data_IF_985219514647
#
_entry.id   IF_985219514647
#
_cell.length_a   1.000
_cell.length_b   1.000
_cell.length_c   1.000
_cell.angle_alpha   90.00
_cell.angle_beta   90.00
_cell.angle_gamma   90.00
#
_symmetry.space_group_name_H-M   'P 1'
#
loop_
_entity.id
_entity.type
_entity.pdbx_description
1 polymer ?
#
# COMPACT_ATOMS: atom_id res chain seq x y z
N UNK A 1 1.54 16.61 -16.01
CA UNK A 1 0.78 15.93 -15.51
C UNK A 1 0.42 14.38 -16.67
N UNK A 2 1.11 14.53 -17.82
CA UNK A 2 1.47 13.65 -18.60
C UNK A 2 2.39 12.48 -18.57
N UNK A 3 3.63 13.00 -17.55
CA UNK A 3 4.82 12.28 -16.72
C UNK A 3 3.76 11.15 -15.54
N UNK A 4 3.28 12.33 -14.74
CA UNK A 4 2.72 11.33 -13.58
C UNK A 4 1.76 10.36 -13.78
N UNK A 5 0.96 10.56 -14.81
CA UNK A 5 -0.53 9.75 -15.02
C UNK A 5 0.64 8.65 -15.82
N UNK A 6 1.78 8.50 -16.69
CA UNK A 6 1.87 7.44 -17.12
C UNK A 6 3.12 6.38 -15.90
N UNK A 7 3.82 7.14 -14.89
CA UNK A 7 3.95 6.65 -13.83
C UNK A 7 3.20 5.73 -13.34
N UNK A 8 1.90 6.80 -12.91
CA UNK A 8 0.52 5.78 -12.47
C UNK A 8 0.34 4.37 -12.65
N UNK A 9 0.46 4.69 -14.58
CA UNK A 9 -0.59 3.52 -15.10
C UNK A 9 0.71 2.44 -15.34
N UNK A 10 1.89 2.44 -15.21
CA UNK A 10 2.74 1.74 -14.97
C UNK A 10 3.15 0.79 -13.94
N UNK A 11 2.82 1.51 -12.75
CA UNK A 11 2.79 1.21 -11.38
C UNK A 11 1.11 0.23 -11.21
N UNK A 12 -0.07 1.04 -11.76
CA UNK A 12 -1.30 0.00 -11.80
C UNK A 12 -0.84 -1.57 -12.62
N UNK A 13 -0.13 -1.34 -13.35
CA UNK A 13 -0.37 -2.49 -14.25
C UNK A 13 1.05 -3.24 -13.80
N UNK A 14 1.84 -3.03 -13.02
CA UNK A 14 3.10 -3.98 -12.17
C UNK A 14 2.51 -4.61 -11.10
N UNK A 15 1.20 -4.07 -10.11
CA UNK A 15 0.81 -4.76 -9.31
C UNK A 15 0.13 -5.68 -9.97
N UNK A 16 -0.92 -5.10 -11.00
CA UNK A 16 -1.62 -6.07 -11.47
C UNK A 16 -1.32 -7.56 -11.97
N UNK A 17 0.00 -7.09 -12.52
CA UNK A 17 0.94 -8.57 -12.83
C UNK A 17 1.43 -9.64 -12.03
N UNK A 18 1.79 -8.72 -10.84
CA UNK A 18 2.59 -9.62 -9.51
C UNK A 18 1.80 -10.12 -8.98
N UNK A 19 0.03 -9.61 -8.33
CA UNK A 19 -1.08 -9.95 -7.96
C UNK A 19 -1.02 -11.11 -8.39
N UNK A 20 -1.51 -11.34 -10.02
CA UNK A 20 -2.07 -12.35 -10.78
C UNK A 20 -0.94 -13.42 -10.21
N UNK A 21 0.13 -13.22 -10.43
CA UNK A 21 1.93 -14.35 -10.26
C UNK A 21 1.23 -14.92 -8.98
N UNK A 22 0.96 -14.29 -7.70
CA UNK A 22 0.99 -14.41 -6.27
C UNK A 22 -0.18 -15.32 -6.10
N UNK A 23 -1.19 -15.28 -7.10
CA UNK A 23 -2.41 -15.85 -6.29
C UNK A 23 -2.00 -17.27 -6.50
N UNK A 24 -1.81 -17.43 -7.98
CA UNK A 24 -1.19 -19.23 -8.96
C UNK A 24 -0.54 -19.59 -7.33
N UNK A 25 0.55 -18.73 -7.04
CA UNK A 25 1.84 -19.28 -5.57
C UNK A 25 1.20 -19.60 -4.43
N UNK A 26 0.03 -18.68 -3.89
CA UNK A 26 -0.47 -18.86 -2.84
C UNK A 26 -0.65 -20.25 -2.78
N UNK A 27 -1.89 -20.48 -3.70
CA UNK A 27 -2.49 -22.41 -3.78
C UNK A 27 -1.26 -23.09 -3.49
N UNK A 28 0.06 -22.88 -4.52
CA UNK A 28 0.82 -24.01 -4.07
C UNK A 28 1.35 -23.82 -2.68
N UNK A 29 1.36 -22.65 -1.81
CA UNK A 29 2.21 -22.88 -0.75
C UNK A 29 1.67 -23.84 0.39
N UNK A 30 -0.05 -23.02 0.42
CA UNK A 30 -1.06 -23.73 1.04
C UNK A 30 -1.21 -25.14 0.82
N UNK A 31 -0.90 -25.42 -0.22
CA UNK A 31 -1.06 -26.98 -0.44
C UNK A 31 0.36 -27.78 -0.18
N UNK A 32 1.35 -26.90 0.04
CA UNK A 32 3.03 -27.81 0.31
C UNK A 32 2.99 -27.94 2.02
N UNK A 33 2.51 -26.52 2.64
CA UNK A 33 2.62 -26.36 3.93
C UNK A 33 1.70 -25.43 4.61
N UNK A 34 0.53 -26.10 5.14
CA UNK A 34 -0.19 -24.48 5.24
C UNK A 34 0.32 -23.96 6.68
N UNK A 35 0.94 -24.69 7.60
CA UNK A 35 0.97 -23.94 8.99
C UNK A 35 1.87 -22.89 8.53
N UNK A 36 3.65 -23.36 7.68
CA UNK A 36 4.16 -22.43 7.27
C UNK A 36 3.89 -21.29 6.63
N UNK A 37 2.72 -21.81 5.36
CA UNK A 37 2.41 -20.39 5.03
C UNK A 37 1.33 -19.35 5.81
N UNK A 38 0.57 -20.17 6.78
CA UNK A 38 0.10 -19.08 7.79
C UNK A 38 0.63 -18.16 8.26
N UNK A 39 1.79 -18.84 9.09
CA UNK A 39 2.87 -17.70 9.75
C UNK A 39 3.69 -16.97 9.12
N UNK A 40 3.82 -17.35 7.53
CA UNK A 40 4.54 -16.03 6.66
C UNK A 40 3.57 -15.43 6.25
N UNK A 41 1.82 -15.62 6.23
CA UNK A 41 1.19 -14.82 6.05
C UNK A 41 0.78 -13.78 6.89
N UNK A 42 0.77 -14.35 8.26
CA UNK A 42 0.92 -13.46 9.38
C UNK A 42 1.99 -12.31 9.37
N UNK A 43 3.00 -12.65 9.73
CA UNK A 43 4.29 -11.67 9.49
C UNK A 43 4.39 -10.19 7.90
N UNK A 44 3.52 -11.28 7.05
CA UNK A 44 3.28 -10.04 5.68
C UNK A 44 2.22 -9.31 5.92
N UNK A 45 1.10 -9.64 6.54
CA UNK A 45 0.21 -8.76 6.89
C UNK A 45 0.51 -7.96 8.05
N UNK A 46 1.02 -8.26 9.12
CA UNK A 46 1.98 -7.52 9.79
C UNK A 46 3.08 -6.01 9.56
N UNK A 47 3.62 -6.30 8.41
CA UNK A 47 4.88 -5.98 7.88
C UNK A 47 4.18 -4.52 6.91
N UNK A 48 3.15 -4.99 6.20
CA UNK A 48 2.06 -4.34 5.32
C UNK A 48 1.50 -3.34 6.27
N UNK A 49 0.89 -3.74 7.40
CA UNK A 49 0.42 -2.46 7.96
C UNK A 49 1.54 -1.73 9.07
N UNK A 50 2.58 -2.04 9.21
CA UNK A 50 3.14 -1.03 9.53
C UNK A 50 3.53 0.20 8.69
N UNK A 51 3.99 -0.38 7.22
CA UNK A 51 4.32 0.09 5.94
C UNK A 51 3.33 1.09 5.77
N UNK A 52 1.72 0.77 5.68
CA UNK A 52 0.36 1.77 5.69
C UNK A 52 0.71 2.95 7.19
N UNK A 53 1.35 2.50 8.37
CA UNK A 53 1.23 3.19 9.19
C UNK A 53 1.98 3.99 9.26
N UNK A 54 3.13 3.82 8.46
CA UNK A 54 4.57 4.72 8.30
C UNK A 54 4.08 6.17 6.98
N UNK A 55 3.60 5.18 5.83
CA UNK A 55 2.95 5.89 4.95
C UNK A 55 1.96 7.01 5.59
N UNK A 56 0.95 7.01 5.86
CA UNK A 56 0.00 8.07 6.17
C UNK A 56 0.91 9.07 7.61
N UNK A 57 2.01 8.94 7.71
CA UNK A 57 2.54 9.95 8.47
C UNK A 57 3.52 10.64 7.60
N UNK A 58 4.27 10.34 6.51
CA UNK A 58 5.53 10.65 5.51
C UNK A 58 4.40 11.13 4.44
N UNK A 59 3.25 10.39 3.89
CA UNK A 59 2.47 11.29 2.89
C UNK A 59 1.79 12.65 3.08
N UNK A 60 1.31 12.86 4.45
CA UNK A 60 0.47 14.40 4.71
C UNK A 60 1.80 15.53 4.94
N UNK A 61 3.20 15.12 5.55
CA UNK A 61 3.87 15.96 5.80
C UNK A 61 4.33 16.43 4.34
N UNK A 62 4.54 15.64 2.98
CA UNK A 62 5.13 15.72 2.10
C UNK A 62 4.25 16.58 1.42
N UNK A 63 3.04 16.57 1.35
CA UNK A 63 1.81 16.99 1.01
C UNK A 63 2.32 18.85 1.59
N UNK A 64 2.22 18.77 2.83
CA UNK A 64 1.99 20.09 3.60
C UNK A 64 3.52 21.04 2.68
N UNK A 65 4.85 20.48 2.99
CA UNK A 65 5.76 20.90 2.13
C UNK A 65 5.45 21.23 0.79
N UNK A 66 5.08 20.39 0.36
CA UNK A 66 4.38 20.92 -1.49
C UNK A 66 4.00 22.11 -1.14
N UNK A 67 2.80 22.45 -0.13
CA UNK A 67 2.21 23.42 -0.41
C UNK A 67 2.59 24.66 0.25
N UNK A 68 3.94 24.75 0.84
CA UNK A 68 4.68 25.60 1.43
C UNK A 68 5.40 26.18 0.39
N UNK A 69 5.81 24.88 -0.50
CA UNK A 69 6.61 25.41 -1.68
C UNK A 69 5.88 26.29 -3.06
N UNK A 70 4.37 26.15 -3.00
CA UNK A 70 3.67 26.72 -3.63
C UNK A 70 3.69 27.72 -3.49
N UNK A 71 3.57 28.76 -2.03
CA UNK A 71 3.26 30.25 -1.59
C UNK A 71 4.61 30.70 -1.76
N UNK A 72 5.88 30.13 -1.28
CA UNK A 72 7.03 31.04 -1.32
C UNK A 72 7.35 30.76 -2.61
N UNK A 73 7.27 30.14 -3.68
CA UNK A 73 7.76 30.16 -5.15
C UNK A 73 6.95 30.48 -6.59
N UNK A 74 6.51 31.55 -6.83
CA UNK A 74 5.34 32.39 -7.57
C UNK A 74 5.45 32.14 -8.93
N UNK A 75 6.36 31.40 -9.39
CA UNK A 75 6.67 30.65 -10.87
C UNK A 75 5.63 29.54 -11.35
N UNK A 76 4.90 30.24 -12.36
CA UNK A 76 4.38 29.09 -12.71
C UNK A 76 4.58 27.75 -12.77
N UNK A 77 5.94 27.34 -12.71
CA UNK A 77 6.05 26.36 -12.93
C UNK A 77 6.00 25.39 -11.82
N UNK A 78 6.75 26.20 -10.84
CA UNK A 78 6.65 25.65 -9.55
C UNK A 78 5.40 25.41 -8.43
N UNK A 79 4.21 25.79 -9.18
CA UNK A 79 3.09 25.70 -8.97
C UNK A 79 2.49 24.47 -9.18
N UNK A 80 2.74 24.76 -10.66
CA UNK A 80 2.26 23.58 -11.19
C UNK A 80 3.02 22.17 -10.88
N UNK A 81 4.05 22.15 -10.42
CA UNK A 81 4.53 21.14 -9.83
C UNK A 81 4.20 20.36 -8.61
N UNK A 82 3.85 21.49 -7.43
CA UNK A 82 3.47 21.34 -6.59
C UNK A 82 1.83 21.08 -6.44
N UNK A 83 1.28 21.33 -6.92
CA UNK A 83 -0.67 21.40 -7.67
C UNK A 83 -0.37 19.71 -8.05
N UNK A 84 0.43 19.23 -8.58
CA UNK A 84 0.10 17.78 -9.27
C UNK A 84 0.80 16.81 -8.53
N UNK A 85 1.75 17.04 -7.60
CA UNK A 85 2.42 16.68 -6.41
C UNK A 85 1.19 16.14 -5.24
N UNK A 86 0.38 17.48 -5.12
CA UNK A 86 -0.81 17.23 -4.08
C UNK A 86 -1.73 16.36 -4.64
N UNK A 87 -2.42 16.76 -5.67
CA UNK A 87 -3.06 15.41 -6.23
C UNK A 87 -3.06 14.34 -6.25
N UNK A 88 -1.48 13.83 -6.84
CA UNK A 88 -1.21 12.59 -6.65
C UNK A 88 -1.39 11.84 -5.18
N UNK A 89 -0.81 12.52 -4.58
CA UNK A 89 -0.02 11.67 -3.48
C UNK A 89 -1.87 12.14 -2.35
N UNK A 90 -2.46 12.57 -2.70
CA UNK A 90 -3.84 12.63 -2.30
C UNK A 90 -4.64 11.21 -2.73
N UNK A 91 -4.24 11.10 -4.22
CA UNK A 91 -4.98 9.54 -4.46
C UNK A 91 -4.78 8.68 -3.97
N UNK A 92 -3.11 8.64 -3.95
CA UNK A 92 -2.14 7.13 -3.30
C UNK A 92 -2.67 7.53 -2.27
N UNK A 93 -2.62 8.13 -0.81
CA UNK A 93 -3.42 8.16 0.19
C UNK A 93 -4.77 7.57 0.19
N UNK A 94 -5.79 7.63 -0.48
CA UNK A 94 -6.70 7.28 -0.81
C UNK A 94 -7.30 5.36 -0.96
N UNK A 95 -6.00 5.51 -2.17
CA UNK A 95 -5.90 3.95 -2.19
C UNK A 95 -5.03 3.55 -1.48
N UNK A 96 -4.25 3.72 -0.61
CA UNK A 96 -3.58 2.89 0.84
C UNK A 96 -4.21 2.91 1.64
N UNK A 97 -5.24 4.38 1.84
CA UNK A 97 -6.37 3.57 2.86
C UNK A 97 -7.40 2.70 3.12
N UNK A 98 -7.83 2.84 1.71
CA UNK A 98 -9.41 1.37 1.45
C UNK A 98 -8.08 -0.26 1.44
N UNK A 99 -6.64 0.24 1.07
CA UNK A 99 -6.00 -1.12 0.91
C UNK A 99 -5.63 -1.51 2.38
N UNK A 100 -5.32 -0.58 3.41
CA UNK A 100 -4.77 -0.55 4.87
C UNK A 100 -5.86 -1.46 5.60
N UNK A 101 -7.04 -0.79 5.29
CA UNK A 101 -8.50 -1.12 6.21
C UNK A 101 -8.50 -3.04 5.56
N UNK A 102 -8.60 -2.87 4.70
CA UNK A 102 -8.64 -4.51 3.63
C UNK A 102 -7.66 -4.56 4.20
N UNK A 103 -5.78 -5.36 4.08
CA UNK A 103 -5.56 -5.91 5.06
C UNK A 103 -5.77 -6.25 6.56
N UNK A 104 -5.80 -5.04 6.81
CA UNK A 104 -6.36 -4.95 8.45
C UNK A 104 -7.31 -6.03 9.01
N UNK A 105 -8.55 -6.11 8.50
CA UNK A 105 -9.18 -7.08 8.23
C UNK A 105 -8.94 -8.58 7.63
N UNK A 106 -8.51 -8.67 6.94
CA UNK A 106 -7.51 -10.03 6.86
C UNK A 106 -6.62 -10.58 7.58
N UNK A 107 -6.11 -9.63 8.03
CA UNK A 107 -4.84 -10.04 8.93
C UNK A 107 -6.06 -10.40 10.31
N UNK A 108 -6.98 -9.79 11.16
CA UNK A 108 -7.84 -10.33 12.13
C UNK A 108 -8.96 -11.17 11.60
N UNK A 109 -9.25 -11.74 10.37
CA UNK A 109 -9.74 -13.08 10.02
C UNK A 109 -8.70 -14.14 10.41
N UNK A 110 -7.26 -13.89 10.16
CA UNK A 110 -6.29 -14.43 9.99
C UNK A 110 -5.87 -15.34 11.41
N UNK A 111 -5.91 -14.26 12.46
CA UNK A 111 -5.74 -14.26 13.60
C UNK A 111 -6.99 -15.41 14.15
N UNK A 112 -7.75 -14.90 13.88
CA UNK A 112 -9.16 -15.82 14.21
C UNK A 112 -8.63 -16.83 14.00
N UNK A 113 -8.43 -17.52 12.74
CA UNK A 113 -8.09 -19.12 12.46
C UNK A 113 -7.06 -19.55 12.95
N UNK A 114 -6.12 -18.93 13.68
CA UNK A 114 -5.05 -19.72 14.36
C UNK A 114 -5.32 -19.78 15.58
N UNK A 115 -6.37 -18.85 16.33
CA UNK A 115 -6.76 -19.13 17.46
C UNK A 115 -7.65 -19.92 17.52
N UNK A 116 -8.46 -20.62 16.24
CA UNK A 116 -9.63 -22.00 16.16
C UNK A 116 -9.10 -22.80 16.16
N UNK A 117 -7.76 -22.84 15.29
CA UNK A 117 -7.04 -24.00 15.03
C UNK A 117 -6.09 -24.89 15.73
N UNK A 118 -5.71 -23.98 17.04
CA UNK A 118 -4.93 -24.40 18.15
C UNK A 118 -3.22 -24.44 17.41
N UNK A 119 -3.25 -23.86 16.38
CA UNK A 119 -1.29 -23.91 15.35
C UNK A 119 -0.50 -23.02 16.28
N UNK A 120 -0.39 -23.51 17.48
CA UNK A 120 0.24 -23.18 18.87
C UNK A 120 1.42 -23.11 18.06
N UNK A 121 2.56 -21.93 18.60
CA UNK A 121 3.86 -21.48 18.35
C UNK A 121 4.87 -22.02 18.38
#
# INVERSE_FOLDING_TARGET
MLIAGILLLIIGIGLNYTNIQRVKQFEKEFKTDAAAFYKSEMERCESTLKEYTVAFKVIPVLVIIAALLILIFQAPLWRAIGITTIAMLTVILLIDGLAHERIKVYHKELKLVDVRNGIKK
#
